data_IF_024851757105
#
_entry.id   IF_024851757105
#
_cell.length_a   1.000
_cell.length_b   1.000
_cell.length_c   1.000
_cell.angle_alpha   90.00
_cell.angle_beta   90.00
_cell.angle_gamma   90.00
#
_symmetry.space_group_name_H-M   'P 1'
#
loop_
_entity.id
_entity.type
_entity.pdbx_description
1 polymer ?
#
# COMPACT_ATOMS: atom_id res chain seq x y z
N UNK A 1 -2.03 -1.02 0.51
CA UNK A 1 -1.13 -0.24 -0.29
C UNK A 1 0.59 0.00 0.14
N UNK A 2 0.27 0.87 0.94
CA UNK A 2 1.89 1.39 1.79
C UNK A 2 2.47 0.29 2.48
N UNK A 3 1.97 -0.88 2.60
CA UNK A 3 3.01 -1.91 3.22
C UNK A 3 3.63 -2.76 1.97
N UNK A 4 3.20 -2.58 0.65
CA UNK A 4 3.75 -2.91 -0.40
C UNK A 4 4.84 -2.05 -0.74
N UNK A 5 4.62 -0.25 -0.51
CA UNK A 5 5.83 0.09 -1.01
C UNK A 5 7.00 0.11 -0.12
N UNK A 6 6.42 0.16 1.12
CA UNK A 6 7.39 0.40 1.86
C UNK A 6 8.61 -0.87 1.97
N UNK A 7 8.37 -2.07 1.56
CA UNK A 7 9.15 -3.22 1.39
C UNK A 7 10.25 -3.02 0.24
N UNK A 8 9.67 -3.02 -0.30
CA UNK A 8 11.12 -2.10 -2.12
C UNK A 8 10.49 -1.16 -2.84
N UNK A 9 10.67 -1.01 -3.86
CA UNK A 9 10.00 -0.35 -5.02
C UNK A 9 9.48 -1.24 -5.69
N UNK A 10 8.25 -0.87 -6.41
CA UNK A 10 7.43 -1.43 -7.06
C UNK A 10 6.71 -0.21 -8.25
N UNK A 11 5.54 -1.14 -9.33
CA UNK A 11 5.17 -0.71 -9.63
C UNK A 11 3.56 -1.05 -9.87
N UNK A 12 2.77 -0.01 -10.41
CA UNK A 12 1.56 -0.36 -10.36
C UNK A 12 0.73 -1.97 -10.70
N UNK A 13 1.39 -2.52 -11.64
CA UNK A 13 0.69 -3.78 -11.65
C UNK A 13 1.56 -5.06 -11.10
N UNK A 14 2.73 -4.66 -10.12
CA UNK A 14 3.05 -5.85 -8.68
C UNK A 14 1.97 -5.49 -8.00
N UNK A 15 1.57 -4.11 -7.56
CA UNK A 15 1.26 -3.98 -6.48
C UNK A 15 -0.22 -4.88 -6.87
N UNK A 16 -0.85 -5.03 -7.50
CA UNK A 16 -2.17 -5.38 -8.13
C UNK A 16 -1.92 -6.99 -7.81
N UNK A 17 -0.86 -7.20 -8.94
CA UNK A 17 -0.52 -9.00 -8.13
C UNK A 17 -0.63 -9.39 -6.48
N UNK A 18 0.44 -8.46 -5.95
CA UNK A 18 0.42 -8.74 -4.49
C UNK A 18 -0.64 -8.94 -3.60
N UNK A 19 -1.78 -7.91 -4.25
CA UNK A 19 -2.57 -7.12 -3.39
C UNK A 19 -3.64 -8.93 -3.91
N UNK A 20 -3.95 -9.12 -5.10
CA UNK A 20 -4.47 -10.62 -5.67
C UNK A 20 -3.86 -11.47 -4.35
N UNK A 21 -2.93 -11.94 -4.85
CA UNK A 21 -2.54 -12.89 -3.89
C UNK A 21 -2.29 -12.64 -2.50
N UNK A 22 -2.87 -12.19 -2.06
CA UNK A 22 -2.98 -11.41 -0.50
C UNK A 22 -5.20 -11.67 -0.33
N UNK A 23 -5.12 -11.87 -1.29
CA UNK A 23 -6.73 -12.02 -1.43
C UNK A 23 -7.91 -10.69 -1.83
N UNK A 24 -6.69 -9.66 -1.86
CA UNK A 24 -7.74 -9.00 -2.63
C UNK A 24 -7.92 -8.24 -4.23
N UNK A 25 -8.61 -9.88 -4.78
CA UNK A 25 -8.98 -10.05 -6.11
C UNK A 25 -9.87 -9.03 -6.52
N UNK A 26 -10.87 -8.20 -5.71
CA UNK A 26 -11.74 -7.14 -6.53
C UNK A 26 -11.11 -5.81 -6.93
N UNK A 27 -9.70 -5.64 -6.27
CA UNK A 27 -8.90 -4.14 -6.60
C UNK A 27 -8.60 -4.30 -8.41
N UNK A 28 -9.07 -3.01 -8.78
CA UNK A 28 -8.93 -2.67 -9.99
C UNK A 28 -7.90 -1.63 -9.98
N UNK A 29 -7.88 -1.53 -11.23
CA UNK A 29 -6.39 -0.28 -11.70
C UNK A 29 -7.33 1.18 -10.98
N UNK A 30 -8.58 1.10 -11.96
CA UNK A 30 -9.38 2.13 -11.42
C UNK A 30 -9.40 2.87 -10.06
N UNK A 31 -9.52 1.65 -9.09
CA UNK A 31 -9.20 2.61 -7.96
C UNK A 31 -7.45 2.30 -6.92
N UNK A 32 -6.76 1.75 -7.86
CA UNK A 32 -5.16 1.82 -7.28
C UNK A 32 -4.44 2.77 -7.47
N UNK A 33 -4.45 3.58 -8.82
CA UNK A 33 -4.15 5.30 -9.02
C UNK A 33 -5.01 5.88 -8.53
N UNK A 34 -5.68 6.22 -8.43
CA UNK A 34 -6.38 7.30 -7.16
C UNK A 34 -5.66 7.45 -5.79
N UNK A 35 -5.41 6.46 -5.46
CA UNK A 35 -4.73 6.31 -4.00
C UNK A 35 -3.37 6.40 -4.01
N UNK A 36 -2.75 5.64 -5.08
CA UNK A 36 -1.09 5.96 -5.34
C UNK A 36 -1.16 7.87 -5.08
N UNK A 37 -1.91 8.52 -5.90
CA UNK A 37 -2.01 9.73 -6.10
C UNK A 37 -2.03 10.43 -4.76
N UNK A 38 -2.84 10.26 -3.89
CA UNK A 38 -2.93 10.82 -2.86
C UNK A 38 -2.06 10.74 -2.56
N UNK A 39 -1.48 9.32 -2.14
CA UNK A 39 -0.04 8.92 -0.75
C UNK A 39 0.54 9.81 -1.63
N UNK A 40 1.11 10.36 -2.63
CA UNK A 40 1.90 10.68 -3.28
C UNK A 40 1.72 12.16 -2.86
N UNK A 41 1.06 12.84 -3.19
CA UNK A 41 0.32 14.54 -2.57
C UNK A 41 0.64 14.31 -0.98
N UNK A 42 0.44 13.58 -0.52
CA UNK A 42 0.63 13.62 0.97
C UNK A 42 1.99 13.19 1.41
N UNK A 43 2.89 12.65 0.34
CA UNK A 43 4.82 12.82 1.01
C UNK A 43 4.64 11.84 1.19
N UNK A 44 4.39 10.83 1.38
CA UNK A 44 4.17 9.33 2.08
C UNK A 44 4.81 8.29 0.78
N UNK A 45 4.61 8.54 -0.40
CA UNK A 45 5.26 8.14 -1.79
C UNK A 45 6.17 8.65 -2.28
N UNK A 46 6.87 8.35 -3.64
CA UNK A 46 7.80 9.26 -4.31
C UNK A 46 7.43 8.13 -5.31
N UNK A 47 7.42 9.01 -6.79
CA UNK A 47 7.26 8.23 -8.17
C UNK A 47 8.49 8.62 -8.74
N UNK A 48 8.87 7.74 -9.81
CA UNK A 48 10.16 8.11 -10.55
C UNK A 48 9.49 7.16 -12.34
N UNK A 49 9.79 7.83 -13.07
CA UNK A 49 9.27 7.12 -14.29
C UNK A 49 10.90 6.58 -14.89
N UNK A 50 11.17 5.38 -15.42
CA UNK A 50 12.07 4.62 -16.26
C UNK A 50 11.26 3.98 -17.18
N UNK A 51 12.22 3.84 -17.91
CA UNK A 51 12.08 3.05 -19.22
C UNK A 51 11.93 1.31 -18.40
N UNK A 52 11.23 0.31 -19.04
CA UNK A 52 10.83 -0.96 -18.79
C UNK A 52 11.95 -2.12 -19.42
N UNK A 53 12.68 -2.97 -19.24
CA UNK A 53 13.54 -3.33 -20.16
C UNK A 53 12.98 -4.07 -21.17
N UNK A 54 11.69 -3.99 -21.51
CA UNK A 54 10.92 -4.85 -22.58
C UNK A 54 9.49 -4.19 -22.77
N UNK A 55 10.12 -2.61 -22.83
CA UNK A 55 8.43 -2.25 -23.60
C UNK A 55 8.79 -0.29 -22.77
N UNK A 56 7.39 0.03 -22.76
CA UNK A 56 7.18 1.43 -22.56
C UNK A 56 7.50 2.34 -21.41
N UNK A 57 7.64 3.42 -21.09
CA UNK A 57 8.01 4.09 -20.39
C UNK A 57 7.10 4.12 -18.53
N UNK A 58 7.39 3.34 -17.40
CA UNK A 58 6.93 2.45 -16.32
C UNK A 58 7.02 3.92 -15.36
N UNK A 59 5.81 3.60 -14.28
CA UNK A 59 6.32 4.34 -13.14
C UNK A 59 6.67 3.35 -12.25
N UNK A 60 7.31 4.09 -11.39
CA UNK A 60 7.71 3.31 -10.19
C UNK A 60 7.62 3.80 -8.86
N UNK A 61 7.51 3.28 -7.64
CA UNK A 61 6.55 3.86 -6.49
C UNK A 61 7.63 3.49 -5.67
N UNK A 62 8.22 4.54 -4.64
CA UNK A 62 8.96 4.07 -3.28
C UNK A 62 8.34 4.92 -2.32
N UNK A 63 9.04 4.27 -1.01
CA UNK A 63 8.08 4.77 0.37
C UNK A 63 9.42 5.90 1.09
N UNK A 64 8.82 7.27 1.25
CA UNK A 64 9.61 8.08 1.39
C UNK A 64 9.96 8.14 3.19
N UNK A 65 10.39 8.57 4.05
CA UNK A 65 10.80 8.55 5.84
C UNK A 65 9.37 9.00 6.12
N UNK A 66 8.64 9.62 5.64
CA UNK A 66 7.43 10.43 5.81
C UNK A 66 6.47 8.92 5.88
N UNK A 67 6.74 8.70 4.86
CA UNK A 67 5.96 7.10 4.42
C UNK A 67 5.66 6.14 5.40
N UNK A 68 7.44 5.98 5.51
CA UNK A 68 7.39 4.81 6.44
C UNK A 68 6.57 4.98 7.78
N UNK A 69 7.65 6.20 8.18
CA UNK A 69 7.10 6.81 9.97
C UNK A 69 5.45 6.63 10.14
N UNK A 70 4.94 7.16 8.68
CA UNK A 70 3.40 6.94 9.04
C UNK A 70 2.81 5.68 8.89
N UNK A 71 3.59 4.53 8.25
CA UNK A 71 3.19 3.47 8.21
C UNK A 71 3.45 2.59 9.83
N UNK A 72 4.31 2.39 10.24
CA UNK A 72 4.98 2.09 11.89
C UNK A 72 3.64 2.66 11.99
N UNK A 73 3.68 3.71 12.42
CA UNK A 73 2.13 4.14 13.52
C UNK A 73 0.75 3.53 12.59
N UNK A 74 0.44 4.16 11.76
CA UNK A 74 -0.74 3.01 11.41
C UNK A 74 -0.60 1.50 11.92
N UNK A 75 0.43 1.17 11.55
CA UNK A 75 0.33 -0.62 11.58
C UNK A 75 0.41 -0.96 13.29
N UNK A 76 0.75 -0.27 14.24
CA UNK A 76 0.60 0.08 15.60
C UNK A 76 -0.77 -0.12 16.09
N UNK A 77 -1.50 1.29 15.51
CA UNK A 77 -2.61 1.58 15.97
C UNK A 77 -3.78 0.46 15.37
N UNK A 78 -3.25 -0.11 14.11
CA UNK A 78 -4.53 -1.23 13.49
C UNK A 78 -4.42 -2.34 14.18
N UNK A 79 -3.27 -2.55 15.16
CA UNK A 79 -3.27 -3.81 16.17
C UNK A 79 -3.62 -3.62 17.22
N UNK A 80 -4.18 -2.39 17.74
CA UNK A 80 -4.28 -2.06 18.55
C UNK A 80 -5.96 -2.14 19.22
N UNK A 81 -6.37 -1.23 17.75
CA UNK A 81 -7.68 -1.36 17.56
C UNK A 81 -8.63 -2.61 17.31
N UNK A 82 -7.55 -3.76 16.36
CA UNK A 82 -8.22 -4.87 15.97
C UNK A 82 -8.12 -6.04 17.07
N UNK A 83 -7.15 -5.56 18.40
CA UNK A 83 -6.93 -6.55 19.35
C UNK A 83 -8.57 -5.74 20.36
N UNK A 84 -8.89 -4.48 20.47
CA UNK A 84 -9.91 -4.61 21.54
C UNK A 84 -11.21 -4.65 20.43
N UNK A 85 -11.22 -4.49 19.36
CA UNK A 85 -12.30 -5.14 18.81
C UNK A 85 -12.47 -6.90 18.68
N UNK A 86 -11.62 -7.57 18.51
CA UNK A 86 -11.57 -9.30 18.73
C UNK A 86 -12.12 -9.13 19.84
N UNK A 87 -11.83 -8.59 21.18
CA UNK A 87 -12.27 -8.45 22.55
C UNK A 87 -14.00 -9.00 22.62
N UNK A 88 -14.26 -8.04 22.20
CA UNK A 88 -15.88 -7.24 22.16
C UNK A 88 -16.33 -8.30 21.38
N UNK A 89 -15.87 -9.14 20.24
CA UNK A 89 -16.48 -10.00 19.49
C UNK A 89 -17.03 -11.08 20.43
N UNK A 90 -15.48 -11.49 20.61
CA UNK A 90 -15.78 -13.03 21.52
C UNK A 90 -16.18 -12.63 22.99
N UNK A 91 -16.79 -11.76 23.42
CA UNK A 91 -17.27 -11.43 25.00
C UNK A 91 -19.00 -11.74 24.47
N UNK A 92 -19.14 -11.60 23.49
CA UNK A 92 -20.86 -11.37 23.11
C UNK A 92 -21.35 -12.93 22.95
N UNK A 93 -20.64 -13.91 24.03
CA UNK A 93 -21.57 -15.27 23.72
C UNK A 93 -21.65 -15.51 25.31
#
# INVERSE_FOLDING_TARGET
MLAIIVREETYGYEILTQLEENGFDSIQEGTLYPVLTRLEKRGYISCRKAKSPFGPVRKYYSATENGVAFFKLFKKSYYEITKKAMRLLESED
#
